data_IF_171257270344
#
_entry.id   IF_171257270344
#
_cell.length_a   1.000
_cell.length_b   1.000
_cell.length_c   1.000
_cell.angle_alpha   90.00
_cell.angle_beta   90.00
_cell.angle_gamma   90.00
#
_symmetry.space_group_name_H-M   'P 1'
#
loop_
_entity.id
_entity.type
_entity.pdbx_description
1 polymer ?
#
# COMPACT_ATOMS: atom_id res chain seq x y z
N UNK A 1 12.13 -6.95 -13.22
CA UNK A 1 11.08 -7.93 -12.52
C UNK A 1 12.12 -8.45 -11.76
N UNK A 2 10.96 -9.54 -10.93
CA UNK A 2 11.44 -10.26 -9.47
C UNK A 2 12.48 -11.32 -10.16
N UNK A 3 13.25 -11.73 -9.19
CA UNK A 3 14.45 -12.48 -9.08
C UNK A 3 14.16 -13.85 -8.79
N UNK A 4 13.84 -14.72 -9.00
CA UNK A 4 13.29 -15.98 -8.58
C UNK A 4 13.35 -16.47 -7.73
N UNK A 5 14.71 -15.90 -6.42
CA UNK A 5 14.83 -15.92 -5.36
C UNK A 5 13.72 -15.20 -4.31
N UNK A 6 13.88 -13.83 -4.61
CA UNK A 6 12.56 -13.03 -4.54
C UNK A 6 11.67 -13.21 -4.33
N UNK A 7 11.22 -14.04 -5.41
CA UNK A 7 10.17 -14.53 -5.88
C UNK A 7 9.56 -15.81 -4.82
N UNK A 8 10.14 -16.96 -4.37
CA UNK A 8 10.23 -17.66 -3.80
C UNK A 8 9.97 -17.42 -2.21
N UNK A 9 11.42 -16.49 -1.84
CA UNK A 9 11.40 -15.63 -0.62
C UNK A 9 9.77 -15.00 0.09
N UNK A 10 8.89 -14.37 -1.00
CA UNK A 10 8.02 -13.96 -0.97
C UNK A 10 6.89 -13.98 -0.78
N UNK A 11 6.94 -15.17 -1.95
CA UNK A 11 5.22 -16.25 -1.77
C UNK A 11 5.40 -17.56 -0.42
N UNK A 12 6.88 -17.62 -0.29
CA UNK A 12 6.50 -18.46 1.33
C UNK A 12 6.50 -17.78 2.17
N UNK A 13 7.01 -16.68 2.22
CA UNK A 13 7.03 -15.99 4.04
C UNK A 13 5.53 -15.46 4.12
N UNK A 14 4.14 -14.77 3.10
CA UNK A 14 3.41 -14.48 2.92
C UNK A 14 2.16 -15.43 2.86
N UNK A 15 1.31 -15.28 4.21
CA UNK A 15 0.19 -16.30 3.88
C UNK A 15 -0.24 -15.59 2.21
N UNK A 16 -0.51 -14.43 2.44
CA UNK A 16 -1.14 -13.60 1.59
C UNK A 16 -0.80 -12.52 0.75
N UNK A 17 -0.49 -12.44 -0.50
CA UNK A 17 0.18 -11.30 -1.30
C UNK A 17 -0.95 -10.56 -2.26
N UNK A 18 -1.55 -8.88 -1.31
CA UNK A 18 -2.92 -8.42 -2.45
C UNK A 18 -1.74 -7.40 -2.78
N UNK A 19 -2.77 -7.80 -4.23
CA UNK A 19 -2.68 -5.95 -5.05
C UNK A 19 -4.21 -5.21 -5.13
N UNK A 20 -3.87 -4.05 -4.21
CA UNK A 20 -4.83 -3.07 -4.28
C UNK A 20 -4.88 -2.36 -5.29
N UNK A 21 -5.71 -2.13 -5.78
CA UNK A 21 -6.14 -1.03 -7.09
C UNK A 21 -7.86 -0.84 -6.82
N UNK A 22 -8.30 -0.20 -7.70
CA UNK A 22 -9.18 0.21 -8.17
C UNK A 22 -9.95 0.05 -9.82
N UNK A 23 -11.27 0.17 -9.72
CA UNK A 23 -11.60 -0.46 -11.38
C UNK A 23 -11.31 0.62 -12.09
N UNK A 24 -11.61 1.81 -12.36
CA UNK A 24 -10.47 2.63 -13.43
C UNK A 24 -8.74 2.35 -13.32
N UNK A 25 -8.08 1.98 -12.50
CA UNK A 25 -6.56 1.34 -12.58
C UNK A 25 -6.60 0.16 -12.94
N UNK A 26 -7.75 -0.58 -12.99
CA UNK A 26 -7.27 -2.27 -14.06
C UNK A 26 -6.42 -2.27 -15.38
N UNK A 27 -6.44 -1.06 -16.38
CA UNK A 27 -5.26 -0.79 -16.92
C UNK A 27 -3.62 -0.56 -16.52
N UNK A 28 -3.29 -0.61 -15.45
CA UNK A 28 -1.98 -0.85 -15.21
C UNK A 28 -1.96 -2.26 -14.34
N UNK A 29 -2.89 -3.36 -14.34
CA UNK A 29 -2.31 -4.92 -14.24
C UNK A 29 -1.61 -4.94 -14.92
N UNK A 30 -1.79 -5.41 -16.45
CA UNK A 30 -0.35 -5.48 -17.10
C UNK A 30 0.98 -5.29 -16.70
N UNK A 31 0.82 -4.17 -16.44
CA UNK A 31 2.60 -3.91 -16.23
C UNK A 31 2.77 -4.12 -14.69
N UNK A 32 2.41 -4.23 -13.99
CA UNK A 32 1.91 -4.95 -12.36
C UNK A 32 2.59 -6.45 -12.63
N UNK A 33 1.79 -7.19 -12.99
CA UNK A 33 2.04 -8.73 -13.54
C UNK A 33 3.48 -8.89 -14.22
N UNK A 34 3.84 -7.98 -14.95
CA UNK A 34 5.22 -8.07 -15.78
C UNK A 34 5.89 -7.79 -14.69
N UNK A 35 6.11 -6.31 -14.07
CA UNK A 35 7.24 -6.32 -12.66
C UNK A 35 7.41 -7.09 -11.54
N UNK A 36 6.49 -8.06 -11.39
CA UNK A 36 5.91 -8.91 -10.21
C UNK A 36 6.04 -10.16 -10.27
N UNK A 37 6.25 -10.43 -11.45
CA UNK A 37 5.98 -11.73 -12.42
C UNK A 37 6.46 -12.93 -11.64
N UNK A 38 5.91 -13.94 -11.15
CA UNK A 38 6.12 -15.12 -10.48
C UNK A 38 5.27 -15.21 -8.75
N UNK A 39 5.05 -13.56 -8.04
CA UNK A 39 4.10 -13.67 -7.22
C UNK A 39 2.53 -14.08 -7.44
N UNK A 40 2.33 -14.88 -6.42
CA UNK A 40 1.16 -15.24 -5.94
C UNK A 40 0.34 -14.27 -5.33
N UNK A 41 0.06 -13.15 -6.02
CA UNK A 41 -0.93 -12.06 -5.59
C UNK A 41 -2.38 -12.05 -5.75
N UNK A 42 -3.39 -11.53 -5.39
CA UNK A 42 -4.80 -11.73 -5.52
C UNK A 42 -5.06 -10.23 -6.23
N UNK A 43 -6.03 -10.23 -6.66
CA UNK A 43 -6.09 -8.52 -7.05
C UNK A 43 -7.08 -8.05 -5.92
N UNK A 44 -7.37 -7.33 -5.29
CA UNK A 44 -8.06 -6.82 -4.07
C UNK A 44 -9.02 -5.48 -4.78
N UNK A 45 -9.88 -5.21 -4.94
CA UNK A 45 -10.80 -3.99 -5.39
C UNK A 45 -11.03 -3.01 -4.14
N UNK A 46 -10.34 -1.75 -3.95
CA UNK A 46 -10.10 -0.71 -3.15
C UNK A 46 -11.61 0.16 -3.17
N UNK A 47 -11.43 0.91 -2.73
CA UNK A 47 -13.04 2.26 -2.58
C UNK A 47 -12.08 3.33 -3.49
N UNK A 48 -12.97 3.37 -4.15
CA UNK A 48 -12.91 4.98 -5.35
C UNK A 48 -12.80 5.80 -4.88
N UNK A 49 -12.73 7.06 -4.06
CA UNK A 49 -11.96 7.93 -4.11
C UNK A 49 -13.18 9.37 -4.90
N UNK A 50 -13.52 8.86 -6.16
CA UNK A 50 -14.39 9.47 -6.98
C UNK A 50 -15.43 9.53 -7.08
N UNK A 51 -16.30 8.11 -6.23
CA UNK A 51 -17.59 7.85 -5.76
C UNK A 51 -18.00 8.32 -4.05
N UNK A 52 -17.19 8.78 -3.63
CA UNK A 52 -16.87 8.62 -2.17
C UNK A 52 -17.86 10.21 -2.34
N UNK A 53 -19.37 10.11 -1.11
CA UNK A 53 -19.86 11.11 -0.95
C UNK A 53 -19.55 11.25 0.49
N UNK A 54 -19.05 12.47 1.22
CA UNK A 54 -17.96 12.85 2.16
C UNK A 54 -19.43 13.05 3.09
N UNK A 55 -19.91 14.15 3.04
CA UNK A 55 -21.12 14.06 3.73
C UNK A 55 -21.78 13.31 4.24
N UNK A 56 -22.29 12.00 3.49
CA UNK A 56 -22.90 10.85 3.87
C UNK A 56 -21.93 10.02 4.70
N UNK A 57 -20.66 9.77 4.25
CA UNK A 57 -19.99 9.04 5.03
C UNK A 57 -19.97 9.10 6.87
N UNK A 58 -19.39 10.72 6.80
CA UNK A 58 -19.76 11.55 7.89
C UNK A 58 -21.19 11.72 9.09
N UNK A 59 -22.18 11.64 7.78
CA UNK A 59 -23.31 11.55 8.93
C UNK A 59 -23.92 9.65 9.20
N UNK A 60 -23.44 9.00 8.91
CA UNK A 60 -23.14 7.45 8.52
C UNK A 60 -22.59 6.94 9.37
N UNK A 61 -21.49 7.72 10.34
CA UNK A 61 -20.18 7.96 11.23
C UNK A 61 -19.06 6.91 10.62
N UNK A 62 -19.44 6.68 9.20
CA UNK A 62 -18.11 5.69 8.47
C UNK A 62 -17.00 6.00 8.63
N UNK A 63 -16.55 7.91 8.53
CA UNK A 63 -16.03 8.79 9.16
C UNK A 63 -15.72 9.37 9.81
N UNK A 64 -15.10 10.63 10.94
CA UNK A 64 -14.92 11.31 11.79
C UNK A 64 -15.44 12.36 11.34
N UNK A 65 -16.76 13.05 12.22
CA UNK A 65 -17.03 14.53 11.69
C UNK A 65 -16.51 15.22 11.64
N UNK A 66 -15.71 15.34 12.30
CA UNK A 66 -14.27 16.24 12.62
C UNK A 66 -12.69 16.16 12.16
N UNK A 67 -12.99 15.27 11.24
CA UNK A 67 -11.46 14.60 10.42
C UNK A 67 -10.72 15.51 10.08
N UNK A 68 -11.24 16.65 9.18
CA UNK A 68 -10.71 17.74 8.78
C UNK A 68 -9.54 18.27 10.11
N UNK A 69 -10.33 18.34 11.30
CA UNK A 69 -9.94 18.78 12.44
C UNK A 69 -9.00 17.99 12.91
N UNK A 70 -9.03 16.88 13.35
CA UNK A 70 -8.42 15.59 13.38
C UNK A 70 -6.64 15.16 12.61
N UNK A 71 -7.43 15.46 11.62
CA UNK A 71 -5.93 15.13 10.43
C UNK A 71 -5.03 17.23 10.59
N UNK A 72 -5.48 17.81 10.81
CA UNK A 72 -4.73 19.42 10.83
C UNK A 72 -4.10 19.19 12.67
N UNK A 73 -4.85 18.51 13.20
CA UNK A 73 -4.06 18.94 15.03
C UNK A 73 -3.00 17.57 14.51
N UNK A 74 -2.86 16.95 13.78
CA UNK A 74 -1.57 15.84 13.44
C UNK A 74 -0.25 16.43 12.41
N UNK A 75 -0.89 17.45 11.61
CA UNK A 75 -0.10 18.12 10.70
C UNK A 75 0.69 19.15 10.39
N UNK A 76 -0.31 20.16 11.58
CA UNK A 76 -0.03 21.72 11.29
C UNK A 76 1.07 21.85 12.73
N UNK A 77 0.84 21.04 14.02
CA UNK A 77 1.53 21.53 15.04
C UNK A 77 3.04 21.11 15.06
N UNK A 78 3.59 20.21 13.66
CA UNK A 78 4.73 19.59 13.67
C UNK A 78 5.66 20.52 12.74
N UNK A 79 5.23 21.00 11.89
CA UNK A 79 5.57 22.28 11.16
C UNK A 79 5.06 23.10 10.89
N UNK A 80 4.59 24.38 11.14
CA UNK A 80 3.85 25.86 10.79
C UNK A 80 3.75 25.97 9.40
N UNK A 81 3.31 24.72 8.79
CA UNK A 81 3.30 24.90 7.33
C UNK A 81 1.91 24.92 6.76
N UNK A 82 1.30 25.50 6.35
CA UNK A 82 -0.21 25.68 5.57
C UNK A 82 -1.01 23.90 4.70
N UNK A 83 -1.78 23.64 6.00
CA UNK A 83 -2.21 22.50 5.46
C UNK A 83 -3.87 22.14 4.66
N UNK A 84 -3.53 21.54 3.34
CA UNK A 84 -4.95 21.36 3.04
C UNK A 84 -5.48 20.29 3.36
N UNK A 85 -6.98 20.65 3.11
CA UNK A 85 -7.99 19.40 3.68
C UNK A 85 -7.57 18.35 3.70
N UNK A 86 -8.56 17.43 4.21
CA UNK A 86 -8.07 15.86 3.49
C UNK A 86 -8.77 15.32 2.01
N UNK A 87 -8.08 15.15 1.39
CA UNK A 87 -8.23 14.87 -0.06
C UNK A 87 -9.32 13.37 0.05
N UNK A 88 -10.41 13.29 -0.97
CA UNK A 88 -11.16 12.22 -0.99
C UNK A 88 -10.28 11.06 -1.16
N UNK A 89 -9.37 10.57 -2.32
CA UNK A 89 -8.61 9.63 -2.60
C UNK A 89 -7.58 9.64 -0.93
N UNK A 90 -7.59 9.95 0.05
CA UNK A 90 -6.76 9.59 1.24
C UNK A 90 -7.45 8.86 2.03
N UNK A 91 -8.99 9.43 1.78
CA UNK A 91 -10.17 8.69 2.85
C UNK A 91 -10.21 7.34 2.14
N UNK A 92 -10.43 7.47 0.94
CA UNK A 92 -10.04 5.98 0.01
C UNK A 92 -9.46 4.89 0.21
N UNK A 93 -8.08 5.09 0.35
CA UNK A 93 -7.47 4.69 0.73
C UNK A 93 -6.94 4.04 1.87
N UNK A 94 -7.06 4.65 2.63
CA UNK A 94 -7.29 4.80 4.17
C UNK A 94 -8.77 3.07 4.52
N UNK A 95 -9.72 3.72 3.70
CA UNK A 95 -10.93 3.11 3.49
C UNK A 95 -10.46 1.16 3.02
N UNK A 96 -9.93 1.49 1.89
CA UNK A 96 -9.07 0.35 1.42
C UNK A 96 -8.25 -0.58 1.83
N UNK A 97 -7.28 0.27 2.68
CA UNK A 97 -6.42 -0.46 3.94
C UNK A 97 -7.74 -1.17 5.48
N UNK A 98 -8.43 -0.43 5.39
CA UNK A 98 -9.25 -0.70 6.32
C UNK A 98 -10.14 -1.69 6.31
N UNK A 99 -10.60 -2.52 4.47
CA UNK A 99 -11.50 -3.20 3.91
C UNK A 99 -10.29 -4.77 4.24
N UNK A 100 -9.18 -3.99 3.65
CA UNK A 100 -7.98 -5.18 3.73
C UNK A 100 -7.78 -6.04 4.84
N UNK A 101 -7.71 -4.91 5.71
CA UNK A 101 -7.18 -5.98 7.56
C UNK A 101 -8.87 -6.43 8.05
N UNK A 102 -10.19 -6.21 7.62
CA UNK A 102 -10.61 -6.55 7.65
C UNK A 102 -10.72 -8.06 6.91
N UNK A 103 -10.66 -8.38 6.01
CA UNK A 103 -10.08 -9.36 4.98
C UNK A 103 -9.38 -10.49 5.80
N UNK A 104 -8.39 -9.74 5.97
CA UNK A 104 -7.02 -10.27 7.10
C UNK A 104 -8.10 -11.23 8.09
N UNK A 105 -8.37 -10.54 8.96
CA UNK A 105 -8.87 -11.23 10.14
C UNK A 105 -10.19 -11.86 9.69
N UNK A 106 -11.07 -11.89 8.99
CA UNK A 106 -12.17 -12.93 8.72
C UNK A 106 -11.52 -13.99 8.18
N UNK A 107 -10.71 -14.44 7.13
CA UNK A 107 -9.65 -14.85 6.69
C UNK A 107 -8.64 -16.31 7.61
N UNK A 108 -8.08 -14.79 9.01
CA UNK A 108 -7.48 -15.72 9.74
C UNK A 108 -5.84 -15.79 9.02
N UNK A 109 -5.50 -14.71 8.32
CA UNK A 109 -4.03 -14.77 7.85
C UNK A 109 -3.54 -13.99 8.48
N UNK A 110 -2.23 -14.57 8.94
CA UNK A 110 -1.11 -13.68 9.81
C UNK A 110 -0.30 -12.87 9.26
N UNK A 111 0.85 -13.74 8.01
CA UNK A 111 1.35 -12.50 7.09
C UNK A 111 0.78 -11.98 5.84
N UNK A 112 1.07 -10.84 5.24
CA UNK A 112 -0.15 -10.29 4.80
C UNK A 112 1.11 -9.39 3.15
N UNK A 113 1.61 -9.73 2.89
CA UNK A 113 1.72 -8.44 1.86
C UNK A 113 0.77 -7.51 0.80
N UNK A 114 0.84 -6.25 0.93
CA UNK A 114 -0.01 -5.55 0.13
C UNK A 114 0.87 -4.50 -0.58
N UNK A 115 0.34 -4.73 -1.26
CA UNK A 115 1.05 -3.89 -2.65
C UNK A 115 0.15 -2.83 -3.92
N UNK A 116 0.30 -1.69 -3.98
CA UNK A 116 -0.51 -0.86 -4.24
C UNK A 116 -0.26 -0.88 -5.81
N UNK A 117 -1.44 -0.60 -6.56
CA UNK A 117 -1.79 -0.70 -8.51
C UNK A 117 -0.21 0.33 -9.44
N UNK A 118 0.61 0.91 -8.32
CA UNK A 118 1.37 1.61 -8.64
C UNK A 118 2.80 1.21 -8.36
N UNK A 119 2.99 -0.14 -7.54
CA UNK A 119 4.11 -0.24 -6.62
C UNK A 119 5.09 -0.61 -7.69
N UNK A 120 6.93 -0.64 -7.56
CA UNK A 120 7.58 -0.88 -8.40
C UNK A 120 8.82 -1.76 -7.64
N UNK A 121 9.28 -2.75 -7.97
CA UNK A 121 10.29 -3.35 -7.64
C UNK A 121 12.02 -2.65 -7.86
N UNK A 122 12.44 -2.18 -6.68
CA UNK A 122 13.98 -1.91 -6.96
C UNK A 122 14.76 -3.25 -7.03
N UNK A 123 15.18 -3.46 -8.53
CA UNK A 123 16.16 -4.81 -8.99
C UNK A 123 16.82 -4.79 -7.93
N UNK A 124 17.90 -3.86 -7.93
CA UNK A 124 18.83 -4.18 -7.15
C UNK A 124 18.94 -4.28 -6.11
N UNK A 125 17.96 -4.30 -5.30
CA UNK A 125 17.71 -4.20 -3.50
C UNK A 125 16.99 -5.68 -3.71
N UNK A 126 16.30 -6.71 -4.73
CA UNK A 126 15.91 -7.66 -4.49
C UNK A 126 16.85 -8.69 -3.78
N UNK A 127 18.16 -9.06 -4.33
CA UNK A 127 19.17 -10.13 -3.65
C UNK A 127 19.11 -9.63 -1.55
N UNK A 128 18.82 -8.97 -1.40
CA UNK A 128 18.50 -8.96 0.01
C UNK A 128 17.10 -9.19 0.81
N UNK A 129 16.10 -9.74 0.20
CA UNK A 129 15.16 -10.06 0.59
C UNK A 129 15.14 -11.01 1.20
N UNK A 130 15.83 -12.02 1.22
CA UNK A 130 15.31 -13.20 1.70
C UNK A 130 16.16 -13.06 3.29
N UNK A 131 17.47 -12.33 3.26
CA UNK A 131 18.08 -11.93 4.41
C UNK A 131 17.12 -10.89 5.13
N UNK A 132 16.70 -10.21 4.69
CA UNK A 132 16.10 -8.93 5.32
C UNK A 132 14.70 -9.35 6.19
N UNK A 133 14.04 -10.57 5.52
CA UNK A 133 12.80 -11.31 5.83
C UNK A 133 13.08 -12.27 6.99
N UNK A 134 14.47 -13.08 7.01
CA UNK A 134 14.77 -13.40 8.24
C UNK A 134 15.27 -12.62 9.50
N UNK A 135 15.60 -11.24 9.20
CA UNK A 135 15.94 -9.98 10.57
C UNK A 135 14.82 -9.66 11.30
N UNK A 136 13.73 -10.01 10.69
CA UNK A 136 12.00 -9.29 10.36
C UNK A 136 11.93 -10.13 12.20
N UNK A 137 11.28 -9.38 13.20
CA UNK A 137 10.92 -10.08 14.99
C UNK A 137 9.57 -10.87 14.20
N UNK A 138 9.69 -11.50 15.13
CA UNK A 138 8.11 -12.47 15.18
C UNK A 138 7.00 -11.64 15.45
N UNK A 139 7.35 -10.98 16.47
CA UNK A 139 6.05 -10.16 16.67
C UNK A 139 5.65 -8.79 15.79
N UNK A 140 6.51 -8.52 14.84
CA UNK A 140 6.02 -7.39 13.97
C UNK A 140 4.41 -7.23 13.74
N UNK A 141 3.86 -6.10 13.89
CA UNK A 141 2.70 -5.65 13.71
C UNK A 141 2.28 -4.81 12.00
N UNK A 142 3.75 -4.03 11.79
CA UNK A 142 4.06 -4.05 10.56
C UNK A 142 4.79 -3.50 9.77
N UNK A 143 5.41 -4.09 8.98
CA UNK A 143 6.73 -4.11 7.81
C UNK A 143 6.39 -3.40 6.62
N UNK A 144 6.84 -2.32 6.76
CA UNK A 144 6.86 -1.22 5.32
C UNK A 144 8.58 -1.24 4.74
N UNK A 145 8.21 -2.32 3.78
CA UNK A 145 8.85 -2.65 2.38
C UNK A 145 9.34 -1.61 1.65
N UNK A 146 8.24 -0.11 1.26
CA UNK A 146 9.17 0.86 0.20
C UNK A 146 8.66 1.97 0.80
N UNK A 147 8.86 2.96 0.31
CA UNK A 147 8.60 4.47 0.35
C UNK A 147 9.50 4.98 -0.35
N UNK A 148 8.88 6.36 -1.39
CA UNK A 148 9.66 7.23 -2.32
C UNK A 148 10.42 8.15 -2.14
N UNK A 149 11.36 7.86 -0.41
CA UNK A 149 12.29 8.98 -0.53
C UNK A 149 13.32 8.41 -0.90
N UNK A 150 14.09 7.21 -1.54
CA UNK A 150 15.25 6.29 -1.95
C UNK A 150 16.00 6.51 -3.09
N UNK A 151 14.82 6.85 -4.36
CA UNK A 151 14.92 6.35 -5.46
C UNK A 151 14.93 7.93 -6.16
N UNK A 152 16.25 8.32 -6.92
CA UNK A 152 15.61 9.06 -7.71
C UNK A 152 14.97 8.37 -9.30
N UNK A 153 13.64 9.00 -9.00
CA UNK A 153 13.00 8.42 -10.70
C UNK A 153 13.02 9.14 -11.79
N UNK A 154 13.96 10.32 -11.51
CA UNK A 154 14.16 11.10 -12.61
C UNK A 154 14.63 10.92 -13.95
N UNK A 155 14.52 11.20 -15.11
CA UNK A 155 15.14 10.88 -16.28
C UNK A 155 16.84 10.17 -15.54
N UNK A 156 17.49 11.48 -15.18
CA UNK A 156 18.75 11.14 -14.29
C UNK A 156 19.16 9.67 -13.71
N UNK A 157 17.92 9.57 -12.99
CA UNK A 157 18.34 8.34 -11.88
C UNK A 157 18.01 7.16 -12.28
N UNK A 158 17.96 6.89 -13.63
CA UNK A 158 17.07 5.70 -14.71
C UNK A 158 19.09 5.48 -15.16
N UNK A 159 19.66 6.42 -15.25
CA UNK A 159 21.02 6.36 -15.97
C UNK A 159 22.45 5.93 -14.92
N UNK A 160 21.96 5.64 -13.70
CA UNK A 160 22.91 5.87 -12.92
C UNK A 160 22.95 3.80 -12.51
#
# INVERSE_FOLDING_TARGET
MLSKSAVNSLNNYFDKILLLTIERNLYRLPAIEKNFNGLNFEVFMGVDGSKLDIPDLKEKGVIAKNIDDIYLQDSLAYMNMPVKPLLRNQIAVASSHKKIYQYIKDNGFNKVLILEDDAIPVEKNLHLVEETLKQVPEDWELLFLGHIYNNDFSFWGRFK
#
